data_IF_044637959151
#
_entry.id   IF_044637959151
#
_cell.length_a   1.000
_cell.length_b   1.000
_cell.length_c   1.000
_cell.angle_alpha   90.00
_cell.angle_beta   90.00
_cell.angle_gamma   90.00
#
_symmetry.space_group_name_H-M   'P 1'
#
loop_
_entity.id
_entity.type
_entity.pdbx_description
1 polymer ?
#
# COMPACT_ATOMS: atom_id res chain seq x y z
N UNK A 1 21.21 26.30 -9.97
CA UNK A 1 20.72 25.43 -9.16
C UNK A 1 19.25 24.78 -10.05
N UNK A 2 19.82 23.61 -10.93
CA UNK A 2 18.81 23.61 -11.93
C UNK A 2 18.12 22.25 -11.55
N UNK A 3 16.74 22.46 -11.45
CA UNK A 3 15.70 21.41 -10.76
C UNK A 3 14.94 20.98 -12.25
N UNK A 4 14.67 19.56 -12.23
CA UNK A 4 14.22 18.64 -13.28
C UNK A 4 12.85 17.68 -12.27
N UNK A 5 12.03 18.20 -12.89
CA UNK A 5 10.70 17.46 -12.55
C UNK A 5 9.81 16.36 -13.51
N UNK A 6 9.78 15.27 -12.85
CA UNK A 6 9.63 13.88 -13.43
C UNK A 6 8.01 13.82 -12.80
N UNK A 7 7.21 13.94 -14.00
CA UNK A 7 5.97 13.11 -13.86
C UNK A 7 5.70 11.65 -13.99
N UNK A 8 5.02 11.27 -12.93
CA UNK A 8 4.37 9.95 -13.10
C UNK A 8 2.98 9.18 -13.37
N UNK A 9 2.55 8.77 -14.25
CA UNK A 9 1.66 8.34 -14.66
C UNK A 9 1.13 7.31 -14.05
N UNK A 10 0.38 6.97 -12.95
CA UNK A 10 -0.40 5.93 -12.19
C UNK A 10 -0.71 5.31 -13.29
N UNK A 11 -0.25 3.66 -13.73
CA UNK A 11 -0.98 2.93 -14.20
C UNK A 11 -1.95 1.25 -13.56
N UNK A 12 -2.73 0.93 -14.06
CA UNK A 12 -3.05 -0.21 -12.91
C UNK A 12 -2.27 -1.13 -12.88
N UNK A 13 -1.22 -1.60 -13.35
CA UNK A 13 -0.06 -2.48 -13.69
C UNK A 13 0.80 -2.04 -11.87
N UNK A 14 0.47 -0.89 -11.35
CA UNK A 14 1.23 -0.49 -9.98
C UNK A 14 0.59 -0.72 -9.09
N UNK A 15 -0.30 -1.16 -9.21
CA UNK A 15 -1.12 -1.86 -7.48
C UNK A 15 -0.55 -3.20 -7.48
N UNK A 16 -0.17 -4.60 -8.60
CA UNK A 16 0.63 -5.27 -8.79
C UNK A 16 1.92 -5.53 -8.84
N UNK A 17 2.58 -4.54 -9.27
CA UNK A 17 3.86 -4.42 -9.39
C UNK A 17 4.71 -3.21 -8.81
N UNK A 18 5.61 -2.68 -8.53
CA UNK A 18 6.78 -2.18 -8.35
C UNK A 18 7.71 -1.94 -9.29
N UNK A 19 7.75 -0.58 -9.87
CA UNK A 19 8.73 -0.02 -10.99
C UNK A 19 10.21 0.80 -10.16
N UNK A 20 11.20 0.57 -11.10
CA UNK A 20 11.89 0.87 -10.27
C UNK A 20 12.61 2.26 -11.26
N UNK A 21 12.92 3.60 -11.08
CA UNK A 21 13.29 4.14 -12.14
C UNK A 21 14.85 4.57 -11.62
N UNK A 22 15.94 3.91 -12.45
CA UNK A 22 17.49 4.34 -11.94
C UNK A 22 18.10 5.27 -12.71
N UNK A 23 18.45 6.40 -11.47
CA UNK A 23 19.36 7.30 -12.26
C UNK A 23 20.74 6.86 -11.75
N UNK A 24 21.74 7.37 -12.86
CA UNK A 24 23.03 6.61 -13.02
C UNK A 24 23.96 8.22 -13.38
N UNK A 25 24.90 8.73 -13.12
CA UNK A 25 25.79 9.85 -13.04
C UNK A 25 26.74 8.81 -13.89
N UNK A 26 26.54 9.67 -15.90
CA UNK A 26 27.83 9.33 -16.30
C UNK A 26 28.86 10.92 -16.62
N UNK A 27 30.36 10.32 -16.97
CA UNK A 27 31.05 10.78 -17.08
C UNK A 27 31.18 11.90 -18.20
N UNK A 28 31.47 13.21 -18.47
CA UNK A 28 31.41 13.66 -19.95
C UNK A 28 32.76 14.35 -20.01
N UNK A 29 32.85 15.20 -21.00
CA UNK A 29 34.44 16.07 -21.30
C UNK A 29 34.26 16.62 -20.64
N UNK A 30 33.27 17.57 -19.60
CA UNK A 30 33.90 18.38 -18.36
C UNK A 30 33.77 18.16 -17.07
N UNK A 31 33.55 16.44 -16.88
CA UNK A 31 32.97 16.08 -15.68
C UNK A 31 33.50 14.66 -15.41
N UNK A 32 33.81 14.68 -14.55
CA UNK A 32 34.47 12.95 -13.73
C UNK A 32 33.36 12.28 -12.97
N UNK A 33 32.90 11.18 -13.09
CA UNK A 33 31.87 10.75 -11.83
C UNK A 33 32.88 10.07 -10.71
N UNK A 34 34.09 10.32 -10.68
CA UNK A 34 34.52 9.71 -9.34
C UNK A 34 34.23 9.89 -8.19
N UNK A 35 33.35 9.90 -7.68
CA UNK A 35 32.79 10.30 -6.41
C UNK A 35 33.63 9.53 -5.12
N UNK A 36 33.65 10.03 -4.21
CA UNK A 36 34.19 9.67 -2.86
C UNK A 36 32.80 9.10 -2.19
N UNK A 37 33.24 7.66 -2.37
CA UNK A 37 31.80 7.11 -1.43
C UNK A 37 31.78 7.56 0.09
N UNK A 38 30.88 7.76 0.68
CA UNK A 38 30.75 7.44 2.09
C UNK A 38 30.41 6.04 2.92
N UNK A 39 31.36 6.12 3.80
CA UNK A 39 30.99 4.53 4.74
C UNK A 39 29.84 5.09 5.71
N UNK A 40 29.07 4.37 5.99
CA UNK A 40 27.59 3.91 7.41
C UNK A 40 28.55 3.11 7.71
N UNK A 41 27.71 2.46 9.28
CA UNK A 41 28.32 1.55 9.74
C UNK A 41 28.41 -0.42 9.11
N UNK A 42 27.14 -0.02 8.39
CA UNK A 42 26.55 -1.21 7.78
C UNK A 42 27.16 -1.17 6.44
N UNK A 43 27.00 -0.13 5.04
CA UNK A 43 27.46 -0.16 4.49
C UNK A 43 28.25 0.92 3.43
N UNK A 44 28.30 0.84 2.05
CA UNK A 44 28.83 1.91 1.28
C UNK A 44 27.93 2.60 1.09
N UNK A 45 27.71 3.91 0.93
CA UNK A 45 26.37 4.75 0.07
C UNK A 45 26.89 4.85 -1.19
N UNK A 46 25.70 4.86 -2.22
CA UNK A 46 26.15 5.29 -3.45
C UNK A 46 26.29 7.04 -3.88
N UNK A 47 27.45 7.33 -4.47
CA UNK A 47 27.30 8.76 -4.50
C UNK A 47 26.78 9.06 -6.19
N UNK A 48 27.28 8.16 -7.02
CA UNK A 48 26.87 7.68 -8.75
C UNK A 48 25.96 7.17 -8.85
N UNK A 49 24.70 7.47 -7.77
CA UNK A 49 23.41 6.59 -8.49
C UNK A 49 22.10 6.71 -7.23
N UNK A 50 21.00 7.14 -7.94
CA UNK A 50 19.88 6.81 -6.92
C UNK A 50 18.86 6.35 -7.74
N UNK A 51 18.30 5.17 -6.86
CA UNK A 51 17.19 3.98 -7.05
C UNK A 51 15.81 4.69 -6.41
N UNK A 52 14.77 5.04 -7.22
CA UNK A 52 13.63 5.68 -6.93
C UNK A 52 12.59 3.92 -7.35
N UNK A 53 11.84 3.73 -5.82
CA UNK A 53 10.63 2.76 -6.11
C UNK A 53 9.90 3.16 -6.45
N UNK A 54 8.62 3.17 -7.19
CA UNK A 54 7.48 3.44 -7.69
C UNK A 54 6.27 2.62 -8.01
N UNK A 55 5.71 2.31 -7.22
CA UNK A 55 4.03 1.63 -6.89
C UNK A 55 3.14 2.45 -6.12
N UNK A 56 1.90 1.63 -6.42
CA UNK A 56 0.34 1.66 -5.74
C UNK A 56 0.45 0.54 -4.68
N UNK A 57 1.54 -0.08 -4.55
CA UNK A 57 1.24 -1.82 -3.98
C UNK A 57 0.48 -1.20 -2.15
N UNK A 58 -0.37 -1.76 -1.92
CA UNK A 58 -0.89 -1.98 -0.42
C UNK A 58 -0.80 -3.34 0.15
N UNK A 59 0.36 -3.45 0.57
CA UNK A 59 1.19 -4.57 1.74
C UNK A 59 -0.25 -5.45 2.47
N UNK A 60 -0.67 -6.21 2.79
CA UNK A 60 -1.44 -6.82 4.21
C UNK A 60 -0.60 -5.84 5.17
N UNK A 61 -1.45 -5.40 6.18
CA UNK A 61 -0.45 -4.87 7.35
C UNK A 61 -0.64 -5.42 8.14
N UNK A 62 0.63 -5.55 9.10
CA UNK A 62 0.91 -6.64 10.20
C UNK A 62 -0.41 -6.57 11.21
N UNK A 63 -0.91 -5.48 11.21
CA UNK A 63 -1.90 -5.68 12.30
C UNK A 63 -3.19 -6.48 11.63
N UNK A 64 -3.46 -6.39 10.65
CA UNK A 64 -4.35 -6.91 9.97
C UNK A 64 -4.73 -8.63 10.24
N UNK A 65 -5.79 -8.47 11.20
CA UNK A 65 -6.36 -10.46 11.70
C UNK A 65 -7.41 -10.40 10.53
N UNK A 66 -7.01 -11.98 9.71
CA UNK A 66 -8.08 -12.09 9.31
C UNK A 66 -9.14 -12.45 9.76
N UNK A 67 -9.12 -13.34 11.32
CA UNK A 67 -9.61 -13.89 11.92
C UNK A 67 -11.34 -12.71 12.43
N UNK A 68 -11.05 -11.37 12.36
CA UNK A 68 -11.75 -10.16 12.02
C UNK A 68 -12.28 -9.01 11.04
N UNK A 69 -11.16 -9.35 10.18
CA UNK A 69 -11.10 -8.49 8.99
C UNK A 69 -11.46 -9.00 7.36
N UNK A 70 -11.34 -10.85 7.85
CA UNK A 70 -11.38 -11.60 6.37
C UNK A 70 -10.29 -11.57 5.79
N UNK A 71 -10.11 -12.51 4.54
CA UNK A 71 -8.98 -12.95 3.62
C UNK A 71 -8.72 -11.13 3.40
N UNK A 72 -7.09 -10.67 3.44
CA UNK A 72 -6.93 -9.36 2.94
C UNK A 72 -6.94 -9.26 1.44
N UNK A 73 -7.84 -8.36 1.06
CA UNK A 73 -7.78 -7.96 -0.34
C UNK A 73 -7.67 -5.84 -0.25
N UNK A 74 -7.15 -5.47 -1.44
CA UNK A 74 -6.60 -4.22 -2.11
C UNK A 74 -8.15 -3.63 -1.47
N UNK A 75 -9.22 -3.54 -2.29
CA UNK A 75 -10.37 -3.50 -2.40
C UNK A 75 -11.03 -3.17 -1.12
N UNK A 76 -10.85 -4.17 -0.36
CA UNK A 76 -11.29 -4.77 1.59
C UNK A 76 -10.91 -3.56 2.06
N UNK A 77 -9.46 -3.63 2.01
CA UNK A 77 -8.97 -2.43 2.82
C UNK A 77 -9.57 -1.23 2.65
N UNK A 78 -9.50 -0.52 1.43
CA UNK A 78 -10.00 0.88 0.86
C UNK A 78 -11.46 0.83 1.43
N UNK A 79 -12.41 -0.02 1.36
CA UNK A 79 -13.58 0.23 1.56
C UNK A 79 -13.79 0.33 3.35
N UNK A 80 -12.75 -0.50 3.98
CA UNK A 80 -13.35 -0.17 5.34
C UNK A 80 -12.56 0.86 5.89
N UNK A 81 -11.62 1.77 4.95
CA UNK A 81 -10.70 2.98 5.16
C UNK A 81 -11.83 4.13 5.15
N UNK A 82 -12.73 4.05 3.46
CA UNK A 82 -14.21 4.55 3.44
C UNK A 82 -15.49 5.04 4.25
N UNK A 83 -15.57 3.34 4.84
CA UNK A 83 -16.58 3.45 5.63
C UNK A 83 -16.67 4.31 7.19
N UNK A 84 -15.42 3.74 7.66
CA UNK A 84 -14.98 4.39 8.82
C UNK A 84 -14.28 5.37 9.37
N UNK A 85 -13.51 6.75 7.89
CA UNK A 85 -13.23 7.35 7.72
C UNK A 85 -11.53 7.07 8.45
N UNK A 86 -10.77 6.05 8.20
CA UNK A 86 -9.89 5.59 8.40
C UNK A 86 -8.23 6.00 7.62
N UNK A 87 -7.70 5.54 7.75
CA UNK A 87 -6.17 5.76 6.52
C UNK A 87 -5.39 4.01 6.91
N UNK A 88 -5.34 4.03 5.46
CA UNK A 88 -4.18 2.46 5.55
C UNK A 88 -2.86 2.37 6.71
N UNK A 89 -2.84 3.39 6.75
CA UNK A 89 -1.69 3.68 8.46
C UNK A 89 -1.90 3.07 9.34
N UNK A 90 -3.31 3.49 9.90
CA UNK A 90 -4.29 2.78 10.63
C UNK A 90 -3.73 1.92 11.12
N UNK A 91 -4.02 0.93 9.90
CA UNK A 91 -3.62 -0.70 10.23
C UNK A 91 -2.34 -1.21 10.45
N UNK A 92 -1.47 -0.40 10.89
CA UNK A 92 0.12 -0.55 11.26
C UNK A 92 -0.17 -0.28 13.13
N UNK A 93 -0.94 0.62 13.29
CA UNK A 93 -1.21 0.47 14.98
C UNK A 93 -2.52 0.22 15.70
N UNK A 94 -3.49 -0.34 15.19
CA UNK A 94 -4.56 -1.09 15.43
C UNK A 94 -4.31 -1.48 16.56
N UNK A 95 -5.51 -1.69 17.56
CA UNK A 95 -5.45 -2.85 18.97
C UNK A 95 -6.49 -3.82 18.40
N UNK A 96 -6.00 -4.99 18.89
CA UNK A 96 -7.26 -6.31 18.83
C UNK A 96 -8.71 -5.89 19.28
N UNK A 97 -9.18 -4.86 19.68
CA UNK A 97 -10.26 -4.26 20.41
C UNK A 97 -10.70 -3.78 19.33
N UNK A 98 -9.89 -2.58 18.41
CA UNK A 98 -10.49 -2.00 17.13
C UNK A 98 -10.82 -2.70 16.43
N UNK A 99 -9.85 -3.91 15.74
CA UNK A 99 -10.30 -4.65 14.54
C UNK A 99 -11.28 -5.66 14.62
N UNK A 100 -11.98 -6.30 16.08
CA UNK A 100 -13.53 -6.66 16.44
C UNK A 100 -14.13 -5.54 15.74
N UNK A 101 -14.02 -4.28 16.29
CA UNK A 101 -15.23 -3.30 16.36
C UNK A 101 -15.36 -3.00 15.06
N UNK A 102 -14.15 -3.01 14.21
CA UNK A 102 -14.36 -2.57 12.47
C UNK A 102 -14.82 -4.06 11.98
N UNK A 103 -14.61 -5.12 12.67
CA UNK A 103 -15.17 -6.21 11.42
C UNK A 103 -16.78 -6.15 11.95
N UNK A 104 -17.18 -6.24 13.24
CA UNK A 104 -18.99 -5.85 13.36
C UNK A 104 -19.05 -4.87 12.73
N UNK A 105 -18.94 -3.88 12.61
CA UNK A 105 -19.14 -2.33 12.01
C UNK A 105 -19.59 -2.66 10.68
N UNK A 106 -17.90 -3.69 10.01
CA UNK A 106 -17.98 -3.75 8.28
C UNK A 106 -19.27 -4.79 8.12
N UNK A 107 -19.44 -5.81 8.69
CA UNK A 107 -20.49 -7.04 8.58
C UNK A 107 -21.64 -6.50 8.42
N UNK A 108 -21.82 -5.49 9.58
CA UNK A 108 -23.42 -4.73 9.56
C UNK A 108 -23.50 -3.96 8.36
N UNK A 109 -22.45 -3.18 7.89
CA UNK A 109 -22.58 -2.33 6.61
C UNK A 109 -22.83 -2.92 5.17
N UNK A 110 -22.17 -4.35 5.01
CA UNK A 110 -22.10 -5.22 4.32
C UNK A 110 -23.66 -6.07 3.73
N UNK A 111 -24.19 -6.40 5.33
CA UNK A 111 -25.31 -6.72 5.57
C UNK A 111 -26.67 -5.79 5.02
N UNK A 112 -26.31 -5.21 5.24
CA UNK A 112 -27.25 -3.26 4.85
C UNK A 112 -27.00 -3.57 3.61
N UNK A 113 -26.23 -3.33 2.78
CA UNK A 113 -25.68 -3.05 1.56
C UNK A 113 -27.01 -3.99 0.88
N UNK A 114 -26.20 -5.66 1.00
CA UNK A 114 -27.43 -7.10 0.81
C UNK A 114 -28.35 -6.56 0.59
N UNK A 115 -29.65 -6.06 1.54
CA UNK A 115 -30.15 -5.86 2.02
C UNK A 115 -31.15 -4.96 1.33
N UNK A 116 -30.33 -3.60 0.63
CA UNK A 116 -30.69 -2.69 0.05
C UNK A 116 -30.25 -3.36 -1.77
N UNK A 117 -29.96 -4.67 -2.09
CA UNK A 117 -29.82 -4.90 -3.22
C UNK A 117 -28.11 -4.84 -4.17
N UNK A 118 -27.70 -4.33 -2.85
CA UNK A 118 -26.21 -4.01 -3.33
C UNK A 118 -25.47 -5.06 -2.97
N UNK A 119 -24.92 -6.22 -3.48
CA UNK A 119 -24.43 -6.96 -3.32
C UNK A 119 -22.97 -6.86 -3.61
N UNK A 120 -22.04 -6.20 -2.38
CA UNK A 120 -20.42 -6.04 -2.70
C UNK A 120 -19.75 -7.21 -2.94
N UNK A 121 -18.59 -7.37 -3.96
CA UNK A 121 -17.77 -8.09 -3.97
C UNK A 121 -16.53 -8.17 -3.85
N UNK A 122 -15.78 -9.11 -3.65
CA UNK A 122 -14.64 -9.12 -3.78
C UNK A 122 -13.95 -9.08 -5.58
N UNK A 123 -12.86 -8.72 -5.51
CA UNK A 123 -12.08 -9.04 -6.77
C UNK A 123 -12.21 -10.34 -7.83
N UNK A 124 -12.20 -11.15 -6.61
CA UNK A 124 -12.81 -12.91 -7.60
C UNK A 124 -14.10 -13.16 -7.82
N UNK A 125 -14.87 -12.33 -7.17
CA UNK A 125 -16.68 -12.51 -7.45
C UNK A 125 -17.13 -13.04 -6.25
N UNK A 126 -16.52 -13.20 -4.98
CA UNK A 126 -17.05 -13.86 -4.05
C UNK A 126 -17.91 -12.56 -3.12
N UNK A 127 -19.10 -12.78 -2.80
CA UNK A 127 -19.54 -11.74 -1.48
C UNK A 127 -18.33 -11.83 0.00
N UNK A 128 -18.36 -10.20 -0.28
CA UNK A 128 -17.46 -9.47 0.35
C UNK A 128 -17.25 -10.02 1.64
N UNK A 129 -17.84 -10.14 2.88
CA UNK A 129 -17.68 -10.44 4.37
C UNK A 129 -16.82 -10.72 4.85
N UNK A 130 -16.83 -9.95 6.77
CA UNK A 130 -15.67 -9.65 7.50
C UNK A 130 -14.95 -11.50 7.55
N UNK A 131 -14.44 -11.45 8.58
CA UNK A 131 -13.75 -13.02 9.03
C UNK A 131 -14.94 -13.61 10.21
N UNK A 132 -14.63 -14.48 10.47
CA UNK A 132 -15.19 -15.29 10.93
C UNK A 132 -15.81 -15.19 12.27
N UNK A 133 -15.30 -14.22 12.88
CA UNK A 133 -15.25 -13.96 14.60
C UNK A 133 -16.27 -12.19 14.02
N UNK A 134 -16.46 -11.70 13.23
CA UNK A 134 -16.88 -10.58 12.80
C UNK A 134 -18.83 -11.53 12.12
N UNK A 135 -18.57 -12.32 11.89
CA UNK A 135 -20.24 -12.56 11.18
C UNK A 135 -21.73 -12.44 12.21
#
# INVERSE_FOLDING_TARGET
>A
MDVYSIQIHRTKEMSERQYLLHFRLLPNQDFDTTLTQPQTKDSLVSTGSITLYIGDLIPKPGRWLDTYLGEFSRKKILLICEQLDMTINDFTTISVAEAVYMGKAMQRYLNQQREAGNIIYEEDGREMIMGEASQ
#
